data_IF_525540620201
#
_entry.id   IF_525540620201
#
_cell.length_a   1.000
_cell.length_b   1.000
_cell.length_c   1.000
_cell.angle_alpha   90.00
_cell.angle_beta   90.00
_cell.angle_gamma   90.00
#
_symmetry.space_group_name_H-M   'P 1'
#
loop_
_entity.id
_entity.type
_entity.pdbx_description
1 polymer ?
#
# COMPACT_ATOMS: atom_id res chain seq x y z
N UNK A 1 5.76 6.84 -4.12
CA UNK A 1 6.36 5.40 -5.50
C UNK A 1 5.26 4.28 -5.35
N UNK A 2 4.61 5.06 -6.20
CA UNK A 2 2.74 4.70 -5.83
C UNK A 2 2.64 3.14 -6.83
N UNK A 3 1.60 2.49 -6.28
CA UNK A 3 0.43 1.89 -6.91
C UNK A 3 -0.81 1.91 -6.82
N UNK A 4 -1.22 3.24 -7.06
CA UNK A 4 -2.88 3.42 -7.32
C UNK A 4 -2.50 4.45 -8.42
N UNK A 5 -3.81 3.73 -9.40
CA UNK A 5 -3.75 4.74 -10.53
C UNK A 5 -5.07 6.24 -10.25
N UNK A 6 -5.42 5.96 -9.08
CA UNK A 6 -6.34 6.69 -8.03
C UNK A 6 -6.54 6.56 -6.64
N UNK A 7 -7.23 7.17 -5.51
CA UNK A 7 -7.65 7.70 -4.77
C UNK A 7 -8.77 8.45 -4.44
N UNK A 8 -10.14 8.03 -4.98
CA UNK A 8 -11.14 9.24 -5.03
C UNK A 8 -12.51 9.02 -3.84
N UNK A 9 -12.76 9.99 -3.10
CA UNK A 9 -14.16 10.09 -2.62
C UNK A 9 -15.36 10.15 -3.25
N UNK A 10 -16.39 8.92 -2.68
CA UNK A 10 -17.40 8.69 -3.52
C UNK A 10 -18.52 8.97 -2.57
N UNK A 11 -19.43 9.89 -2.61
CA UNK A 11 -20.71 10.17 -2.08
C UNK A 11 -22.05 9.75 -2.90
N UNK A 12 -22.86 9.30 -1.86
CA UNK A 12 -23.96 8.68 -2.31
C UNK A 12 -25.23 9.04 -1.29
N UNK A 13 -26.61 8.94 -1.64
CA UNK A 13 -27.25 9.32 -0.41
C UNK A 13 -27.59 8.57 0.69
N UNK A 14 -27.05 7.36 0.74
CA UNK A 14 -26.80 6.35 2.30
C UNK A 14 -25.62 5.87 2.45
N UNK A 15 -25.06 6.38 1.50
CA UNK A 15 -23.02 5.69 1.74
C UNK A 15 -22.22 6.51 1.40
N UNK A 16 -21.03 6.78 2.28
CA UNK A 16 -19.68 7.19 1.52
C UNK A 16 -18.43 6.39 1.66
N UNK A 17 -17.88 6.39 1.02
CA UNK A 17 -16.52 5.57 1.08
C UNK A 17 -15.40 6.53 -0.15
N UNK A 18 -14.18 5.79 0.52
CA UNK A 18 -13.34 5.75 -0.78
C UNK A 18 -12.74 4.52 -1.27
N UNK A 19 -13.02 5.13 -2.69
CA UNK A 19 -13.03 4.39 -3.92
C UNK A 19 -10.93 4.44 -4.40
N UNK A 20 -9.86 3.23 -4.15
CA UNK A 20 -8.95 3.20 -4.60
C UNK A 20 -8.84 2.01 -5.57
N UNK A 21 -8.66 2.60 -6.44
CA UNK A 21 -7.86 1.46 -8.09
C UNK A 21 -6.28 1.45 -7.74
N UNK A 22 -6.25 0.04 -7.76
CA UNK A 22 -4.51 -0.45 -7.85
C UNK A 22 -3.58 -0.33 -9.15
N UNK A 23 -2.64 -0.44 -9.67
CA UNK A 23 -2.05 -0.33 -10.77
C UNK A 23 -1.49 -1.51 -10.50
N UNK A 24 -2.07 -2.95 -11.49
CA UNK A 24 -1.59 -4.09 -11.77
C UNK A 24 -0.26 -4.36 -12.44
N UNK A 25 -0.82 -3.06 -13.18
CA UNK A 25 0.86 -3.06 -14.23
C UNK A 25 2.12 -2.56 -13.91
N UNK A 26 2.45 -1.71 -12.76
CA UNK A 26 3.18 -1.04 -12.18
C UNK A 26 3.60 -2.13 -10.85
N UNK A 27 2.47 -2.72 -10.60
CA UNK A 27 2.74 -4.01 -9.52
C UNK A 27 3.89 -4.87 -10.26
N UNK A 28 3.18 -5.44 -11.61
CA UNK A 28 4.17 -6.24 -12.35
C UNK A 28 5.11 -6.22 -12.63
N UNK A 29 5.51 -4.99 -12.87
CA UNK A 29 7.13 -4.05 -13.58
C UNK A 29 8.15 -4.02 -12.15
N UNK A 30 7.19 -3.76 -11.20
CA UNK A 30 8.02 -3.92 -9.89
C UNK A 30 8.15 -5.36 -9.18
N UNK A 31 7.89 -6.66 -9.69
CA UNK A 31 8.10 -7.40 -9.41
C UNK A 31 6.94 -7.61 -7.67
N UNK A 32 6.57 -6.98 -7.22
CA UNK A 32 5.52 -7.41 -5.87
C UNK A 32 5.10 -8.83 -6.30
N UNK A 33 5.56 -9.45 -5.13
CA UNK A 33 4.46 -10.67 -4.46
C UNK A 33 3.54 -10.27 -3.63
N UNK A 34 2.51 -9.56 -3.87
CA UNK A 34 1.26 -9.14 -3.13
C UNK A 34 0.10 -8.76 -4.18
N UNK A 35 -0.93 -9.91 -3.40
CA UNK A 35 -2.20 -10.13 -3.51
C UNK A 35 -3.54 -8.29 -3.37
N UNK A 36 -4.32 -8.24 -3.41
CA UNK A 36 -5.31 -7.29 -3.56
C UNK A 36 -5.75 -7.47 -1.90
N UNK A 37 -5.61 -9.26 -1.83
CA UNK A 37 -6.08 -9.49 -0.54
C UNK A 37 -4.92 -9.05 1.03
N UNK A 38 -3.59 -8.96 0.61
CA UNK A 38 -2.28 -8.51 0.91
C UNK A 38 -2.77 -6.57 1.43
N UNK A 39 -3.06 -6.43 0.12
CA UNK A 39 -3.45 -5.06 -0.01
C UNK A 39 -4.67 -4.16 1.24
N UNK A 40 -5.47 -5.06 1.39
CA UNK A 40 -6.63 -4.57 2.35
C UNK A 40 -6.33 -5.92 3.34
N UNK A 41 -4.95 -6.17 3.62
CA UNK A 41 -4.86 -6.70 4.95
C UNK A 41 -3.55 -5.44 5.95
N UNK A 42 -3.25 -4.92 4.92
CA UNK A 42 -2.34 -4.09 5.49
C UNK A 42 -3.02 -2.06 5.09
N UNK A 43 -4.41 -2.19 4.66
CA UNK A 43 -4.58 -1.06 4.72
C UNK A 43 -5.92 -1.50 6.47
N UNK A 44 -6.30 -2.46 6.50
CA UNK A 44 -7.24 -3.28 7.83
C UNK A 44 -5.40 -2.78 9.27
N UNK A 45 -5.06 -3.01 8.97
CA UNK A 45 -3.61 -2.72 10.11
C UNK A 45 -2.82 -1.63 10.25
N UNK A 46 -3.17 -0.60 9.49
CA UNK A 46 -2.63 0.70 8.84
C UNK A 46 -2.78 1.31 10.54
N UNK A 47 -2.38 1.68 11.70
CA UNK A 47 -2.73 2.34 12.81
C UNK A 47 -2.92 3.79 13.11
N UNK A 48 -2.77 4.28 11.91
CA UNK A 48 -3.91 5.61 11.54
C UNK A 48 -4.65 5.93 11.50
N UNK A 49 -5.45 4.61 10.35
CA UNK A 49 -6.83 4.83 10.11
C UNK A 49 -7.74 4.35 11.00
N UNK A 50 -7.35 3.49 12.03
CA UNK A 50 -7.89 2.97 13.32
C UNK A 50 -9.45 1.57 12.75
N UNK A 51 -9.27 1.09 11.73
CA UNK A 51 -9.91 0.09 11.29
C UNK A 51 -9.96 -1.06 11.56
N UNK A 52 -8.97 -1.13 12.73
CA UNK A 52 -8.51 -2.28 13.18
C UNK A 52 -9.21 -3.89 13.27
N UNK A 53 -10.96 -2.75 14.44
CA UNK A 53 -11.71 -3.88 14.66
C UNK A 53 -12.76 -4.34 13.60
N UNK A 54 -12.67 -4.34 11.87
CA UNK A 54 -13.88 -4.22 11.69
C UNK A 54 -13.39 -4.43 10.28
N UNK A 55 -13.51 -5.41 10.14
CA UNK A 55 -12.99 -6.51 8.40
C UNK A 55 -14.33 -6.36 7.60
N UNK A 56 -15.48 -5.09 7.96
CA UNK A 56 -16.17 -4.82 6.52
C UNK A 56 -15.91 -3.78 5.90
N UNK A 57 -14.85 -3.25 6.97
CA UNK A 57 -14.17 -1.38 6.79
C UNK A 57 -13.87 -1.28 5.45
N UNK A 58 -13.03 -2.35 5.04
CA UNK A 58 -12.76 -2.27 3.60
C UNK A 58 -13.12 -3.47 2.75
N UNK A 59 -13.84 -3.26 1.73
CA UNK A 59 -14.42 -4.27 0.67
C UNK A 59 -13.97 -4.34 -0.60
N UNK A 60 -13.22 -5.25 -0.82
CA UNK A 60 -12.28 -5.58 -2.46
C UNK A 60 -14.27 -5.79 -3.00
N UNK A 61 -14.17 -5.07 -4.14
CA UNK A 61 -15.23 -5.01 -5.31
C UNK A 61 -14.25 -6.00 -5.98
N UNK A 62 -14.48 -7.35 -5.97
CA UNK A 62 -13.89 -8.35 -7.07
C UNK A 62 -14.89 -8.84 -8.40
N UNK A 63 -14.99 -7.68 -9.11
CA UNK A 63 -15.82 -7.89 -9.98
C UNK A 63 -14.96 -8.72 -11.31
N UNK A 64 -15.22 -9.71 -12.08
CA UNK A 64 -14.54 -10.88 -12.40
C UNK A 64 -14.07 -10.79 -13.65
N UNK A 65 -14.14 -9.78 -14.77
CA UNK A 65 -13.07 -9.22 -15.92
C UNK A 65 -12.40 -8.03 -15.76
N UNK A 66 -12.43 -7.54 -14.97
CA UNK A 66 -11.64 -5.92 -14.53
C UNK A 66 -10.72 -5.89 -12.98
N UNK A 67 -10.00 -5.23 -13.04
CA UNK A 67 -8.86 -4.39 -11.99
C UNK A 67 -10.35 -3.72 -11.47
N UNK A 68 -10.69 -4.08 -10.09
CA UNK A 68 -11.58 -3.36 -9.57
C UNK A 68 -11.49 -3.11 -8.15
N UNK A 69 -12.35 -1.55 -8.08
CA UNK A 69 -11.44 -0.80 -7.13
C UNK A 69 -11.78 -1.25 -5.53
N UNK A 70 -10.71 -1.19 -4.36
CA UNK A 70 -10.89 -1.12 -3.47
C UNK A 70 -12.04 -0.50 -2.68
N UNK A 71 -12.68 -0.22 -2.20
CA UNK A 71 -13.83 0.51 -1.36
C UNK A 71 -13.22 0.79 0.27
N UNK A 72 -13.01 1.62 0.79
CA UNK A 72 -12.91 2.31 2.40
C UNK A 72 -13.95 2.90 2.98
N UNK A 73 -14.96 1.68 3.42
CA UNK A 73 -15.32 3.14 4.58
C UNK A 73 -15.21 3.68 5.67
N UNK A 74 -15.45 4.70 6.05
CA UNK A 74 -15.33 5.27 7.48
C UNK A 74 -15.89 4.56 8.49
N UNK A 75 -15.32 4.38 9.95
CA UNK A 75 -15.97 3.78 10.86
C UNK A 75 -17.34 4.35 11.27
N UNK A 76 -17.05 5.72 11.55
CA UNK A 76 -18.34 6.54 11.72
C UNK A 76 -19.46 6.88 11.15
N UNK A 77 -20.53 5.64 11.63
CA UNK A 77 -21.69 6.32 10.82
C UNK A 77 -22.27 7.16 11.26
N UNK A 78 -22.06 8.19 12.11
CA UNK A 78 -22.54 9.82 12.28
C UNK A 78 -22.44 10.95 11.29
N UNK A 79 -23.29 11.49 10.34
CA UNK A 79 -23.51 12.34 9.54
C UNK A 79 -21.90 13.22 9.73
N UNK A 80 -22.02 13.94 10.65
CA UNK A 80 -20.76 15.32 10.94
C UNK A 80 -19.44 14.60 10.81
N UNK A 81 -19.51 13.51 11.95
CA UNK A 81 -17.95 12.88 11.98
C UNK A 81 -17.87 12.06 10.66
N UNK A 82 -18.29 11.57 9.86
CA UNK A 82 -17.88 10.87 8.84
C UNK A 82 -17.25 11.69 7.67
N UNK A 83 -17.51 12.61 7.70
CA UNK A 83 -16.94 13.72 6.72
C UNK A 83 -15.34 13.82 7.06
N UNK A 84 -15.38 14.21 8.73
CA UNK A 84 -13.72 14.54 9.21
C UNK A 84 -13.07 12.73 9.18
N UNK A 85 -13.67 11.81 9.38
CA UNK A 85 -13.24 10.58 9.16
C UNK A 85 -12.50 10.10 7.73
N UNK A 86 -13.47 10.40 7.01
CA UNK A 86 -13.52 10.64 5.42
C UNK A 86 -12.05 11.59 5.05
N UNK A 87 -11.66 12.83 5.27
CA UNK A 87 -11.32 13.61 5.09
C UNK A 87 -9.56 13.09 5.75
N UNK A 88 -10.15 12.58 6.99
CA UNK A 88 -8.32 11.47 8.12
C UNK A 88 -8.08 10.12 6.88
N UNK A 89 -9.07 9.43 6.54
CA UNK A 89 -8.92 8.05 5.60
C UNK A 89 -8.28 8.72 4.40
N UNK A 90 -8.85 9.76 3.69
CA UNK A 90 -7.71 10.49 2.16
C UNK A 90 -6.33 11.10 2.48
N UNK A 91 -6.27 11.64 3.20
CA UNK A 91 -4.71 11.94 3.67
C UNK A 91 -3.68 10.77 4.84
N UNK A 92 -4.46 9.72 4.81
CA UNK A 92 -3.80 8.48 5.53
C UNK A 92 -3.55 7.61 4.66
N UNK A 93 -4.75 7.06 3.52
CA UNK A 93 -4.41 5.91 2.51
C UNK A 93 -3.35 6.24 1.37
N UNK A 94 -2.91 7.13 0.76
CA UNK A 94 -1.56 7.21 0.33
C UNK A 94 -0.50 7.02 1.07
N UNK A 95 -0.37 7.11 2.73
CA UNK A 95 0.84 6.84 3.48
C UNK A 95 0.60 4.82 3.69
N UNK A 96 -0.37 4.54 3.65
CA UNK A 96 0.26 3.42 3.31
C UNK A 96 0.97 2.52 3.08
N UNK A 97 2.16 1.59 3.80
CA UNK A 97 2.99 0.91 3.24
C UNK A 97 2.60 -0.54 2.86
N UNK A 98 2.49 -0.80 1.39
CA UNK A 98 2.22 -1.83 1.35
C UNK A 98 3.32 -3.74 0.89
N UNK A 99 4.31 -2.74 1.06
CA UNK A 99 5.92 -3.99 0.65
C UNK A 99 7.07 -2.97 1.06
N UNK A 100 8.01 -3.63 1.73
CA UNK A 100 8.92 -3.02 2.32
C UNK A 100 9.56 -2.53 3.53
N UNK A 101 10.56 -2.57 3.90
CA UNK A 101 11.16 -2.27 5.37
C UNK A 101 10.47 -0.79 5.44
N UNK A 102 10.18 -0.43 6.95
CA UNK A 102 9.76 0.85 7.07
C UNK A 102 10.29 1.47 7.69
N UNK A 103 11.78 1.10 7.88
CA UNK A 103 13.20 1.84 8.30
C UNK A 103 14.19 1.78 7.09
N UNK A 104 14.06 1.55 5.78
CA UNK A 104 14.85 1.91 4.81
C UNK A 104 14.44 2.67 3.60
N UNK A 105 14.93 3.82 3.75
CA UNK A 105 14.39 5.07 2.86
C UNK A 105 14.47 4.79 1.50
N UNK A 106 16.04 4.33 1.21
CA UNK A 106 16.35 4.03 -0.35
C UNK A 106 17.44 2.58 -0.39
N UNK A 107 17.20 2.11 -1.45
CA UNK A 107 17.82 1.17 -2.10
C UNK A 107 18.71 1.19 -3.21
N UNK A 108 20.01 1.22 -3.65
CA UNK A 108 20.95 1.24 -4.56
C UNK A 108 21.21 0.14 -5.31
N UNK A 109 21.41 -0.33 -6.18
CA UNK A 109 21.94 -1.09 -7.09
C UNK A 109 23.17 -0.42 -7.99
N UNK A 110 24.10 -0.99 -7.56
CA UNK A 110 25.52 -0.65 -8.32
C UNK A 110 25.86 -2.04 -8.95
N UNK A 111 26.14 -1.76 -10.07
CA UNK A 111 27.76 -3.03 -10.44
C UNK A 111 29.01 -2.64 -10.56
N UNK A 112 29.77 -3.07 -9.93
CA UNK A 112 31.32 -3.12 -9.83
C UNK A 112 31.85 -3.37 -10.86
N UNK A 113 31.72 -4.48 -11.29
CA UNK A 113 32.84 -4.87 -12.47
C UNK A 113 32.16 -4.23 -14.01
N UNK A 114 31.12 -3.88 -14.07
CA UNK A 114 30.89 -3.27 -15.38
C UNK A 114 30.23 -4.64 -16.35
N UNK A 115 30.00 -5.52 -15.93
CA UNK A 115 29.91 -6.80 -16.71
C UNK A 115 28.70 -7.56 -16.38
N UNK A 116 27.87 -6.90 -14.80
CA UNK A 116 26.82 -7.33 -14.40
C UNK A 116 26.99 -8.68 -13.46
N UNK A 117 28.03 -9.07 -13.25
CA UNK A 117 28.71 -10.45 -12.46
C UNK A 117 28.58 -9.98 -11.13
N UNK A 118 28.70 -8.54 -10.69
CA UNK A 118 28.87 -8.28 -9.42
C UNK A 118 27.76 -6.70 -9.07
N UNK A 119 27.03 -7.03 -8.69
CA UNK A 119 25.94 -6.10 -8.18
C UNK A 119 25.82 -5.89 -6.63
N UNK A 120 26.72 -4.83 -5.97
CA UNK A 120 26.78 -4.51 -4.93
C UNK A 120 24.59 -3.58 -4.99
N UNK A 121 24.25 -3.92 -3.62
CA UNK A 121 23.11 -3.47 -3.02
C UNK A 121 23.65 -2.39 -1.68
N UNK A 122 23.58 -0.89 -2.20
CA UNK A 122 23.58 0.19 -0.71
C UNK A 122 22.04 -0.08 -0.61
N UNK A 123 22.33 0.57 0.96
CA UNK A 123 20.83 0.69 1.66
C UNK A 123 21.29 1.46 2.63
N UNK A 124 20.22 2.41 2.08
CA UNK A 124 20.11 3.60 3.70
C UNK A 124 18.74 3.69 4.13
N UNK A 125 19.26 3.10 5.81
CA UNK A 125 18.81 2.61 6.53
C UNK A 125 19.06 2.20 7.70
N UNK A 126 17.88 2.31 8.96
CA UNK A 126 18.69 2.30 10.61
C UNK A 126 18.64 0.79 11.10
N UNK A 127 17.76 0.07 10.78
CA UNK A 127 17.18 -1.38 10.78
C UNK A 127 18.19 -2.66 10.00
N UNK A 128 19.48 -2.93 9.97
CA UNK A 128 20.16 -3.62 9.45
C UNK A 128 19.29 -5.04 9.35
N UNK A 129 19.27 -5.32 11.07
CA UNK A 129 18.38 -7.05 11.09
C UNK A 129 17.55 -7.71 10.16
N UNK A 130 16.35 -6.51 10.03
CA UNK A 130 15.46 -6.98 8.95
C UNK A 130 15.71 -6.98 7.45
N UNK A 131 16.96 -6.18 6.91
CA UNK A 131 17.49 -5.89 5.65
C UNK A 131 18.66 -7.55 5.45
N UNK A 132 19.23 -8.16 6.84
CA UNK A 132 19.78 -9.25 6.54
C UNK A 132 18.68 -10.84 6.43
N UNK A 133 17.56 -10.31 6.90
CA UNK A 133 16.59 -11.59 6.77
C UNK A 133 16.07 -11.70 5.56
N UNK A 134 15.25 -10.63 5.18
CA UNK A 134 14.99 -10.02 3.83
C UNK A 134 15.82 -10.30 2.54
N UNK A 135 17.00 -11.01 2.67
CA UNK A 135 17.44 -11.71 1.37
C UNK A 135 17.38 -12.17 0.58
N UNK A 136 16.16 -12.85 0.63
CA UNK A 136 15.22 -13.62 0.00
C UNK A 136 13.77 -13.08 -0.41
N UNK A 137 13.23 -12.24 -1.24
CA UNK A 137 14.26 -11.71 -2.00
C UNK A 137 14.17 -10.41 -2.38
N UNK A 138 15.61 -9.70 -2.62
CA UNK A 138 15.55 -7.92 -2.25
C UNK A 138 14.48 -7.09 -3.15
N UNK A 139 13.75 -7.64 -4.13
CA UNK A 139 12.71 -6.48 -4.61
C UNK A 139 11.80 -5.99 -3.27
N UNK A 140 11.97 -6.90 -2.03
CA UNK A 140 11.11 -6.62 -0.81
C UNK A 140 11.53 -5.44 0.62
N UNK A 141 12.29 -4.81 -0.18
CA UNK A 141 13.38 -3.90 0.66
C UNK A 141 12.27 -2.62 0.32
N UNK A 142 12.05 -2.11 -0.87
CA UNK A 142 11.66 -0.84 -1.23
C UNK A 142 10.67 -0.54 -0.53
N UNK A 143 10.72 0.58 0.15
CA UNK A 143 9.09 1.05 0.75
C UNK A 143 8.12 1.41 -0.21
N UNK A 144 7.07 0.74 -0.63
CA UNK A 144 5.85 0.88 -1.74
C UNK A 144 4.53 1.22 -0.95
N UNK A 145 4.37 2.47 -1.03
CA UNK A 145 3.36 3.10 -0.82
C UNK A 145 2.10 2.86 -1.46
N UNK A 146 0.75 3.54 -1.36
CA UNK A 146 -0.09 3.71 -2.36
C UNK A 146 -0.40 4.96 -2.84
N UNK A 147 0.62 6.06 -2.99
CA UNK A 147 1.20 7.08 -3.35
C UNK A 147 2.18 7.26 -4.29
#
# INVERSE_FOLDING_TARGET
GGVSIYIQEVFSKAIAYISVKIDLDAIAKLQLETSIEDIRSRILAWKPLKLKNASNMVSIQSNVMTSAPLRVYPPDNSPERMLFSLQRLKLELPNVVIKGIPTVGRAVIKDVSGKGDSLQLLVEGTNFREVCVCFYPIVSTLIIVLS
#
